data_IF_297766605776
#
_entry.id   IF_297766605776
#
_cell.length_a   1.000
_cell.length_b   1.000
_cell.length_c   1.000
_cell.angle_alpha   90.00
_cell.angle_beta   90.00
_cell.angle_gamma   90.00
#
_symmetry.space_group_name_H-M   'P 1'
#
loop_
_entity.id
_entity.type
_entity.pdbx_description
1 polymer ?
#
# COMPACT_ATOMS: atom_id res chain seq x y z
N UNK A 1 -27.13 32.08 -4.75
CA UNK A 1 -27.00 31.88 -4.98
C UNK A 1 -26.22 31.43 -4.93
N UNK A 2 -26.15 31.05 -4.61
CA UNK A 2 -25.25 30.56 -4.23
C UNK A 2 -25.28 29.19 -4.07
N UNK A 3 -24.58 29.71 -3.91
CA UNK A 3 -23.28 28.88 -4.27
C UNK A 3 -23.32 28.43 -4.18
N UNK A 4 -22.63 28.14 -3.54
CA UNK A 4 -21.96 27.86 -3.92
C UNK A 4 -21.90 27.11 -3.49
N UNK A 5 -21.08 27.03 -4.09
CA UNK A 5 -20.95 25.98 -3.10
C UNK A 5 -20.18 25.75 -2.79
N UNK A 6 -19.73 24.89 -2.60
CA UNK A 6 -18.90 24.60 -2.53
C UNK A 6 -18.16 23.93 -2.52
N UNK A 7 -17.68 24.21 -2.82
CA UNK A 7 -17.05 23.97 -3.27
C UNK A 7 -16.39 22.58 -3.04
N UNK A 8 -16.86 21.93 -3.34
CA UNK A 8 -16.06 21.38 -3.42
C UNK A 8 -15.30 20.34 -2.83
N UNK A 9 -14.92 21.04 -2.11
CA UNK A 9 -13.91 20.91 -1.16
C UNK A 9 -14.92 19.64 -0.27
N UNK A 10 -15.47 19.91 0.02
CA UNK A 10 -16.23 18.57 0.32
C UNK A 10 -16.43 16.72 0.25
N UNK A 11 -15.49 17.06 -0.95
CA UNK A 11 -16.00 15.62 -1.35
C UNK A 11 -14.80 14.46 -0.48
N UNK A 12 -15.55 13.98 0.32
CA UNK A 12 -14.97 12.60 1.23
C UNK A 12 -13.79 12.14 0.72
N UNK A 13 -12.93 11.69 1.28
CA UNK A 13 -11.97 10.90 1.39
C UNK A 13 -12.20 9.42 1.27
N UNK A 14 -12.16 9.22 0.09
CA UNK A 14 -12.65 7.57 0.03
C UNK A 14 -11.29 6.48 0.80
N UNK A 15 -12.11 5.70 1.66
CA UNK A 15 -10.81 4.49 2.80
C UNK A 15 -10.86 3.70 1.65
N UNK A 16 -10.17 3.70 0.76
CA UNK A 16 -9.40 2.30 -0.10
C UNK A 16 -8.07 2.61 -0.04
N UNK A 17 -7.49 1.19 -0.20
CA UNK A 17 -6.02 1.05 -0.53
C UNK A 17 -5.81 0.51 -2.08
N UNK A 18 -5.00 1.22 -2.70
CA UNK A 18 -4.86 1.10 -4.48
C UNK A 18 -3.68 1.17 -4.54
N UNK A 19 -3.41 0.57 -6.24
CA UNK A 19 -2.09 0.14 -6.71
C UNK A 19 -1.40 1.69 -6.21
N UNK A 20 -1.77 2.69 -5.95
CA UNK A 20 -0.89 4.33 -6.05
C UNK A 20 -1.11 4.27 -4.79
N UNK A 21 -1.64 3.84 -3.58
CA UNK A 21 -1.65 4.53 -2.43
C UNK A 21 -2.99 4.57 -1.77
N UNK A 22 -3.26 4.77 -1.01
CA UNK A 22 -4.31 4.80 0.60
C UNK A 22 -4.22 6.51 0.77
N UNK A 23 -5.70 6.80 0.14
CA UNK A 23 -6.60 7.87 0.70
C UNK A 23 -5.32 9.22 0.17
N UNK A 24 -5.15 9.94 1.21
CA UNK A 24 -4.01 11.52 0.93
C UNK A 24 -2.56 10.92 0.85
N UNK A 25 -2.25 9.43 0.68
CA UNK A 25 -1.19 9.49 0.93
C UNK A 25 -0.54 8.22 -0.92
N UNK A 26 -0.28 9.15 -1.39
CA UNK A 26 -0.11 8.52 -3.07
C UNK A 26 1.54 8.62 -3.30
N UNK A 27 1.69 7.27 -3.86
CA UNK A 27 2.97 6.84 -4.17
C UNK A 27 3.60 8.43 -5.14
N UNK A 28 5.07 8.78 -5.16
CA UNK A 28 5.54 10.04 -5.35
C UNK A 28 5.16 10.80 -4.82
N UNK A 29 4.27 10.92 -3.86
CA UNK A 29 4.49 12.43 -2.72
C UNK A 29 5.63 12.55 -2.07
N UNK A 30 6.01 13.75 -1.85
CA UNK A 30 6.89 13.73 -0.99
C UNK A 30 6.78 13.89 0.56
N UNK A 31 7.65 13.60 1.54
CA UNK A 31 7.62 13.49 2.75
C UNK A 31 7.41 14.66 3.31
N UNK A 32 7.84 15.90 3.11
CA UNK A 32 7.67 17.43 3.49
C UNK A 32 6.31 17.71 3.06
N UNK A 33 6.03 17.20 2.06
CA UNK A 33 4.35 17.79 1.84
C UNK A 33 3.22 16.66 2.73
N UNK A 34 3.59 15.90 2.97
CA UNK A 34 2.80 14.64 3.50
C UNK A 34 2.53 15.07 5.02
N UNK A 35 3.83 15.34 5.30
CA UNK A 35 4.38 15.64 7.13
C UNK A 35 3.12 17.07 6.98
N UNK A 36 2.67 18.05 5.99
CA UNK A 36 2.12 19.83 6.51
C UNK A 36 0.50 19.18 6.36
N UNK A 37 0.26 18.12 5.05
CA UNK A 37 -0.53 17.52 4.94
C UNK A 37 -1.20 16.16 4.23
N UNK A 38 -1.96 15.32 4.77
CA UNK A 38 -2.36 15.49 6.07
C UNK A 38 -1.62 15.25 7.16
N UNK A 39 -0.27 14.85 7.30
CA UNK A 39 0.12 14.57 8.34
C UNK A 39 0.32 13.28 8.47
N UNK A 40 2.08 13.27 9.48
CA UNK A 40 2.04 11.88 9.24
C UNK A 40 2.69 11.76 11.12
N UNK A 41 2.95 10.39 11.47
CA UNK A 41 3.34 9.61 12.54
C UNK A 41 4.40 9.03 12.50
N UNK A 42 5.48 9.10 13.18
CA UNK A 42 6.15 7.87 13.69
C UNK A 42 7.81 7.42 12.69
N UNK A 43 7.84 9.43 12.50
CA UNK A 43 9.00 9.50 11.32
C UNK A 43 10.05 9.61 11.98
N UNK A 44 10.40 8.21 11.42
CA UNK A 44 11.75 7.53 11.26
C UNK A 44 12.99 7.47 10.60
N UNK A 45 14.38 7.11 10.35
CA UNK A 45 14.85 6.71 9.61
C UNK A 45 14.53 4.96 9.24
N UNK A 46 14.92 5.14 8.83
CA UNK A 46 14.49 3.35 7.81
C UNK A 46 15.14 2.27 8.69
N UNK A 47 15.06 0.75 8.59
CA UNK A 47 15.65 0.05 8.81
C UNK A 47 16.90 0.14 8.70
N UNK A 48 18.10 -1.08 9.31
CA UNK A 48 19.15 -1.30 9.02
C UNK A 48 19.81 -1.57 7.61
N UNK A 49 18.73 -2.00 7.01
CA UNK A 49 19.04 -2.83 5.61
C UNK A 49 18.51 -1.42 4.60
N UNK A 50 18.34 -0.87 4.83
CA UNK A 50 17.66 1.03 4.38
C UNK A 50 17.65 2.15 5.19
N UNK A 51 18.91 2.33 5.49
CA UNK A 51 19.27 3.32 6.57
C UNK A 51 18.91 4.89 5.60
N UNK A 52 19.08 5.00 4.71
CA UNK A 52 18.99 6.17 4.33
C UNK A 52 17.69 6.24 4.12
N UNK A 53 16.84 5.32 3.61
CA UNK A 53 15.23 5.59 3.60
C UNK A 53 14.61 6.35 4.82
N UNK A 54 13.32 6.56 4.75
CA UNK A 54 12.55 7.14 5.95
C UNK A 54 11.73 5.89 6.32
N UNK A 55 10.93 6.13 6.77
CA UNK A 55 9.69 5.42 7.92
C UNK A 55 8.54 6.11 8.27
N UNK A 56 7.41 6.12 7.58
CA UNK A 56 6.40 6.70 9.01
C UNK A 56 4.83 5.92 8.66
N UNK A 57 3.87 6.58 9.69
CA UNK A 57 2.57 6.08 9.88
C UNK A 57 1.68 7.19 9.48
N UNK A 58 0.57 6.72 8.63
CA UNK A 58 -0.67 7.71 8.54
C UNK A 58 -1.30 8.54 10.16
N UNK A 59 -2.38 9.17 9.35
CA UNK A 59 -2.73 9.76 11.08
C UNK A 59 -4.34 9.41 10.69
N UNK A 60 -4.91 9.41 11.85
CA UNK A 60 -6.40 8.98 12.05
C UNK A 60 -6.81 7.65 11.37
N UNK A 61 -7.83 7.51 10.61
CA UNK A 61 -7.96 5.86 9.84
C UNK A 61 -6.71 4.98 9.17
N UNK A 62 -5.74 6.10 8.94
CA UNK A 62 -4.42 5.94 8.09
C UNK A 62 -3.73 5.30 9.22
N UNK A 63 -3.86 4.99 10.30
CA UNK A 63 -2.82 5.33 11.20
C UNK A 63 -2.02 3.70 11.03
N UNK A 64 -2.48 2.76 10.62
CA UNK A 64 -1.80 1.30 10.31
C UNK A 64 -1.28 1.68 8.67
N UNK A 65 -1.32 2.22 8.42
CA UNK A 65 -0.54 2.30 6.82
C UNK A 65 1.04 2.85 7.36
N UNK A 66 2.68 1.93 6.70
CA UNK A 66 3.47 2.01 6.83
C UNK A 66 3.57 2.23 5.43
N UNK A 67 4.64 3.56 5.65
CA UNK A 67 5.21 4.72 4.58
C UNK A 67 6.18 4.42 4.63
N UNK A 68 6.90 4.32 3.28
CA UNK A 68 8.00 4.02 2.92
C UNK A 68 8.77 5.49 2.55
N UNK A 69 9.67 5.88 2.70
CA UNK A 69 10.19 7.00 1.60
C UNK A 69 11.80 7.42 0.98
N UNK A 70 12.02 7.75 0.10
CA UNK A 70 13.48 6.97 -0.25
C UNK A 70 14.35 8.23 -0.12
N UNK A 71 15.41 8.37 -0.06
CA UNK A 71 16.63 9.68 0.49
C UNK A 71 16.08 10.57 -0.42
N UNK A 72 15.55 10.85 -1.18
CA UNK A 72 15.22 11.94 -1.88
C UNK A 72 13.47 12.84 -1.09
N UNK A 73 12.88 11.53 -0.31
CA UNK A 73 11.81 12.06 0.29
C UNK A 73 10.63 11.91 -0.32
N UNK A 74 10.91 10.78 -1.55
CA UNK A 74 9.98 10.11 -2.49
C UNK A 74 8.92 9.35 -2.04
N UNK A 75 8.04 8.66 -1.37
CA UNK A 75 7.27 8.03 -0.99
C UNK A 75 7.15 6.91 -2.34
N UNK A 76 7.73 5.35 -1.88
CA UNK A 76 7.75 4.77 -3.23
C UNK A 76 7.23 3.44 -2.61
N UNK A 77 6.65 3.58 -1.18
CA UNK A 77 5.73 1.92 -0.40
C UNK A 77 5.03 2.41 0.46
N UNK A 78 3.80 1.49 0.25
CA UNK A 78 2.83 1.79 0.96
C UNK A 78 2.26 0.62 1.49
N UNK A 79 2.13 0.15 2.80
CA UNK A 79 1.95 -1.13 3.14
C UNK A 79 0.58 -0.78 4.11
N UNK A 80 -0.41 -1.64 4.06
CA UNK A 80 -1.85 -1.25 4.65
C UNK A 80 -1.89 -2.95 5.65
N UNK A 81 -2.08 -2.38 6.88
CA UNK A 81 -2.05 -3.57 7.96
C UNK A 81 -3.60 -3.11 8.56
N UNK A 82 -4.57 -2.57 7.93
CA UNK A 82 -5.49 -2.19 8.58
C UNK A 82 -6.73 -2.93 7.98
N UNK A 83 -7.72 -3.93 9.02
CA UNK A 83 -8.95 -4.68 8.22
C UNK A 83 -9.60 -3.66 7.91
N UNK A 84 -9.80 -2.30 8.30
CA UNK A 84 -10.71 -1.72 7.76
C UNK A 84 -10.81 -0.94 6.74
N UNK A 85 -9.77 -0.97 6.18
CA UNK A 85 -8.88 -0.18 4.75
C UNK A 85 -9.31 -1.25 3.70
N UNK A 86 -10.27 -1.14 2.88
CA UNK A 86 -10.83 -2.43 1.76
C UNK A 86 -9.69 -1.98 0.40
N UNK A 87 -9.57 -3.10 -0.62
CA UNK A 87 -9.28 -2.37 -2.01
C UNK A 87 -10.51 -2.12 -2.90
N UNK A 88 -10.46 -1.22 -4.10
CA UNK A 88 -11.91 -1.11 -4.62
C UNK A 88 -12.13 -2.09 -4.97
N UNK A 89 -11.84 -2.83 -5.22
CA UNK A 89 -12.33 -4.85 -5.93
C UNK A 89 -12.85 -5.57 -4.78
N UNK A 90 -12.52 -4.66 -3.35
CA UNK A 90 -13.55 -5.27 -2.01
C UNK A 90 -12.47 -6.59 -1.49
N UNK A 91 -11.27 -6.31 -1.75
CA UNK A 91 -9.91 -7.65 -0.97
C UNK A 91 -9.91 -6.63 0.21
N UNK A 92 -10.05 -7.39 1.08
CA UNK A 92 -9.04 -7.39 3.09
C UNK A 92 -8.49 -7.84 3.46
N UNK A 93 -7.96 -7.33 4.69
CA UNK A 93 -7.10 -8.41 5.45
C UNK A 93 -8.32 -9.49 6.16
N UNK A 94 -8.31 -10.67 5.77
CA UNK A 94 -9.05 -11.58 5.97
C UNK A 94 -9.11 -12.59 4.43
N UNK A 95 -9.22 -11.75 3.84
CA UNK A 95 -9.61 -12.58 2.50
C UNK A 95 -8.11 -13.60 2.11
N UNK A 96 -9.08 -14.52 1.99
CA UNK A 96 -8.24 -15.78 1.29
C UNK A 96 -8.13 -15.97 -0.07
N UNK A 97 -6.74 -16.67 -0.35
CA UNK A 97 -6.44 -16.77 -1.51
C UNK A 97 -7.70 -16.82 -2.87
N UNK A 98 -8.13 -18.42 -2.45
CA UNK A 98 -9.36 -18.34 -3.53
C UNK A 98 -10.19 -17.47 -3.47
N UNK A 99 -10.83 -16.50 -2.68
CA UNK A 99 -11.17 -15.10 -2.64
C UNK A 99 -10.15 -14.02 -3.33
N UNK A 100 -9.31 -14.47 -3.41
CA UNK A 100 -8.45 -13.44 -4.36
C UNK A 100 -8.24 -13.81 -5.50
N UNK A 101 -8.18 -15.06 -5.97
CA UNK A 101 -8.52 -15.10 -7.17
C UNK A 101 -9.63 -15.43 -8.08
N UNK A 102 -10.52 -14.93 -7.48
CA UNK A 102 -12.31 -14.28 -8.21
C UNK A 102 -11.89 -13.33 -8.04
N UNK A 103 -11.90 -12.44 -7.02
CA UNK A 103 -11.63 -10.78 -6.84
C UNK A 103 -11.32 -10.01 -7.84
N UNK A 104 -9.80 -11.35 -8.54
CA UNK A 104 -9.15 -10.62 -9.68
C UNK A 104 -8.86 -11.24 -10.94
N UNK A 105 -9.72 -12.16 -11.12
CA UNK A 105 -9.95 -13.05 -12.43
C UNK A 105 -9.75 -12.29 -13.86
N UNK A 106 -9.75 -11.60 -13.43
CA UNK A 106 -9.87 -10.64 -15.11
C UNK A 106 -8.50 -9.51 -15.41
N UNK A 107 -7.70 -10.06 -14.39
CA UNK A 107 -6.20 -8.69 -14.39
C UNK A 107 -5.06 -10.00 -13.76
N UNK A 108 -4.29 -9.20 -14.53
CA UNK A 108 -2.73 -10.01 -14.60
C UNK A 108 -2.54 -10.51 -12.95
N UNK A 109 -2.25 -11.82 -12.84
CA UNK A 109 -1.70 -11.70 -11.36
C UNK A 109 -0.81 -12.56 -11.26
N UNK A 110 0.22 -12.58 -10.22
CA UNK A 110 1.12 -13.96 -10.24
C UNK A 110 0.85 -14.33 -8.62
N UNK A 111 1.37 -15.98 -8.29
CA UNK A 111 1.50 -15.77 -7.11
C UNK A 111 2.97 -16.52 -6.81
N UNK A 112 3.43 -15.65 -5.71
CA UNK A 112 4.69 -15.92 -5.56
C UNK A 112 5.02 -16.84 -4.30
N UNK A 113 6.14 -16.64 -3.84
CA UNK A 113 6.39 -17.62 -2.72
C UNK A 113 8.45 -17.13 -2.30
N UNK A 114 8.79 -17.29 -0.89
CA UNK A 114 9.73 -16.86 -0.15
C UNK A 114 9.94 -17.79 0.79
N UNK A 115 10.22 -19.05 0.51
CA UNK A 115 10.79 -20.04 1.59
C UNK A 115 9.32 -20.63 1.58
N UNK A 116 8.49 -20.91 2.83
CA UNK A 116 7.68 -21.24 3.24
C UNK A 116 6.30 -20.03 3.19
N UNK A 117 6.61 -18.76 3.03
CA UNK A 117 6.18 -17.78 2.68
C UNK A 117 5.33 -17.51 1.20
N UNK A 118 4.74 -17.21 1.17
CA UNK A 118 3.22 -17.34 -0.12
C UNK A 118 3.07 -15.98 0.02
N UNK A 119 2.81 -15.53 -1.41
CA UNK A 119 1.84 -13.98 -1.58
C UNK A 119 1.23 -14.08 -2.99
N UNK A 120 0.27 -13.09 -3.28
CA UNK A 120 -0.93 -13.04 -4.22
C UNK A 120 -0.20 -11.31 -4.63
N UNK A 121 0.45 -11.30 -6.17
CA UNK A 121 0.75 -10.19 -6.22
C UNK A 121 -0.56 -9.97 -7.67
N UNK A 122 -0.90 -8.96 -7.43
CA UNK A 122 -1.84 -8.22 -8.38
C UNK A 122 -1.16 -7.04 -9.37
N UNK A 123 -1.55 -7.01 -10.77
CA UNK A 123 -0.71 -6.11 -11.56
C UNK A 123 -1.66 -5.38 -12.59
N UNK A 124 -0.96 -4.04 -12.47
CA UNK A 124 -2.00 -3.40 -13.18
C UNK A 124 -1.41 -2.83 -14.47
N UNK A 125 -1.85 -2.20 -15.80
CA UNK A 125 -1.38 -1.93 -17.14
C UNK A 125 -0.57 -1.10 -17.08
N UNK A 126 -0.77 0.02 -15.50
CA UNK A 126 0.79 1.24 -15.29
C UNK A 126 1.90 0.43 -15.16
N UNK A 127 1.42 -1.15 -14.95
CA UNK A 127 3.16 -1.54 -13.94
C UNK A 127 3.37 -1.45 -12.55
N UNK A 128 2.21 -0.82 -11.88
CA UNK A 128 2.18 -0.99 -10.54
C UNK A 128 1.35 -1.76 -10.26
N UNK A 129 1.48 -2.35 -8.45
CA UNK A 129 0.56 -3.54 -8.55
C UNK A 129 0.49 -3.50 -6.91
N UNK A 130 -0.43 -4.69 -6.46
CA UNK A 130 -0.50 -4.88 -5.02
C UNK A 130 0.11 -5.92 -4.51
N UNK A 131 0.67 -6.01 -3.82
CA UNK A 131 1.22 -7.60 -3.08
C UNK A 131 0.45 -8.12 -1.90
N UNK A 132 -0.27 -8.79 -1.79
CA UNK A 132 -1.29 -9.76 -0.57
C UNK A 132 -0.76 -10.46 -0.38
N UNK A 133 0.29 -10.42 1.18
CA UNK A 133 1.06 -11.15 2.10
C UNK A 133 0.07 -12.01 2.63
N UNK A 134 0.67 -13.71 2.42
CA UNK A 134 -0.82 -14.55 2.70
C UNK A 134 0.03 -15.03 4.12
N UNK A 135 -0.58 -15.92 5.47
CA UNK A 135 -0.25 -16.42 6.69
C UNK A 135 -0.17 -17.98 6.08
N UNK A 136 -0.01 -18.38 6.77
CA UNK A 136 0.23 -20.26 6.57
C UNK A 136 -1.33 -20.89 6.01
N UNK A 137 -2.48 -19.83 6.48
CA UNK A 137 -3.14 -20.60 5.95
C UNK A 137 -3.96 -20.04 5.12
N UNK A 138 -3.42 -19.25 4.22
CA UNK A 138 -3.71 -18.37 3.00
C UNK A 138 -4.56 -17.24 3.15
N UNK A 139 -4.50 -16.56 4.34
CA UNK A 139 -5.60 -15.41 4.39
C UNK A 139 -4.71 -14.07 4.66
N UNK A 140 -4.96 -13.13 4.00
CA UNK A 140 -4.49 -12.15 3.29
C UNK A 140 -3.95 -11.22 5.19
N UNK A 141 -3.17 -11.10 5.32
CA UNK A 141 -2.26 -10.47 6.62
C UNK A 141 -1.70 -9.07 6.08
N UNK A 142 -1.39 -8.88 5.18
CA UNK A 142 -0.78 -7.11 4.74
C UNK A 142 -1.05 -7.43 3.22
N UNK A 143 -1.43 -5.78 2.41
CA UNK A 143 -0.84 -5.22 1.31
C UNK A 143 -0.49 -4.30 1.51
N UNK A 144 0.56 -4.44 0.68
CA UNK A 144 1.81 -3.97 -0.50
C UNK A 144 1.47 -3.07 -1.56
N UNK A 145 1.31 -1.89 -1.50
CA UNK A 145 1.62 -1.17 -3.01
C UNK A 145 2.79 0.04 -3.44
N UNK A 146 3.57 -1.21 -4.68
CA UNK A 146 4.52 -0.28 -5.35
C UNK A 146 4.62 -0.66 -7.08
N UNK A 147 5.57 -0.25 -7.44
CA UNK A 147 6.13 -1.05 -8.86
C UNK A 147 6.26 -2.39 -8.46
N UNK A 148 5.12 -2.85 -9.49
CA UNK A 148 5.12 -4.12 -9.50
C UNK A 148 6.36 -5.32 -9.69
N UNK A 149 7.02 -4.96 -9.97
CA UNK A 149 8.33 -5.70 -10.29
C UNK A 149 9.05 -5.18 -9.50
N UNK A 150 9.08 -4.22 -8.73
CA UNK A 150 9.87 -3.90 -7.50
C UNK A 150 9.34 -4.66 -6.78
N UNK A 151 7.70 -4.91 -5.98
CA UNK A 151 7.55 -5.90 -5.20
C UNK A 151 7.84 -7.29 -5.27
N UNK A 152 7.79 -8.35 -6.58
CA UNK A 152 8.25 -9.15 -6.87
C UNK A 152 9.64 -9.78 -6.52
N UNK A 153 10.40 -8.46 -7.05
CA UNK A 153 11.79 -8.96 -6.61
C UNK A 153 12.14 -8.58 -5.09
N UNK A 154 11.97 -8.04 -4.73
CA UNK A 154 11.52 -7.59 -3.53
C UNK A 154 11.16 -9.10 -2.50
N UNK A 155 9.98 -9.36 -2.77
CA UNK A 155 9.33 -10.13 -1.62
C UNK A 155 10.38 -11.63 -1.86
N UNK A 156 10.59 -12.14 -3.47
CA UNK A 156 11.40 -13.02 -3.51
C UNK A 156 13.08 -13.23 -3.30
N UNK A 157 13.74 -12.08 -2.72
CA UNK A 157 14.29 -11.51 -2.07
C UNK A 157 14.56 -11.72 -0.38
N UNK A 158 13.67 -12.48 -0.08
CA UNK A 158 13.14 -13.10 1.43
C UNK A 158 12.49 -11.74 2.18
N UNK A 159 11.73 -11.06 1.30
CA UNK A 159 11.02 -9.68 1.49
C UNK A 159 11.53 -8.63 2.19
N UNK A 160 12.99 -8.62 1.19
CA UNK A 160 13.60 -7.29 1.59
C UNK A 160 12.84 -6.01 0.69
N UNK A 161 12.55 -5.09 1.25
CA UNK A 161 11.61 -4.35 0.98
C UNK A 161 12.49 -2.59 0.43
N UNK A 162 13.80 -2.68 0.19
CA UNK A 162 14.94 -1.76 0.10
C UNK A 162 14.85 -1.40 -0.84
#
# INVERSE_FOLDING_TARGET
MSSAAPSGSSTPTVVEFTVDGAGPYQIGDTLTDLQATPGLTNVTAGPQTCPTNTTAKGTGVWKDLDLSFRQDGTLYLAVNRSPAIPTPSGAWLGTTLVQLKKIYAKVQTEQLSAGTAKAFLVITLSGRGILFDLNAQGTVISMAAADANYLRTSYQKGKDFC
#
